data_IF_551809450015
#
_entry.id   IF_551809450015
#
_cell.length_a   1.000
_cell.length_b   1.000
_cell.length_c   1.000
_cell.angle_alpha   90.00
_cell.angle_beta   90.00
_cell.angle_gamma   90.00
#
_symmetry.space_group_name_H-M   'P 1'
#
loop_
_entity.id
_entity.type
_entity.pdbx_description
1 polymer ?
#
# COMPACT_ATOMS: atom_id res chain seq x y z
N UNK A 1 -10.89 -25.67 -0.50
CA UNK A 1 -11.70 -24.57 -0.48
C UNK A 1 -11.51 -24.26 1.23
N UNK A 2 -11.46 -22.72 1.71
CA UNK A 2 -11.92 -22.55 3.02
C UNK A 2 -10.79 -21.79 3.61
N UNK A 3 -10.17 -20.72 2.72
CA UNK A 3 -9.48 -19.86 3.38
C UNK A 3 -10.30 -18.35 3.07
N UNK A 4 -10.84 -17.52 4.25
CA UNK A 4 -11.06 -16.15 3.46
C UNK A 4 -12.64 -15.74 4.86
N UNK A 5 -13.22 -15.95 6.17
CA UNK A 5 -13.94 -15.64 6.51
C UNK A 5 -13.70 -14.39 7.58
N UNK A 6 -13.03 -14.38 8.14
CA UNK A 6 -12.59 -13.13 8.94
C UNK A 6 -12.39 -11.78 8.18
N UNK A 7 -12.07 -11.35 6.96
CA UNK A 7 -12.25 -10.24 6.21
C UNK A 7 -13.60 -9.85 5.97
N UNK A 8 -14.40 -10.72 5.82
CA UNK A 8 -15.35 -10.74 4.94
C UNK A 8 -16.97 -9.98 5.78
N UNK A 9 -16.55 -10.84 7.22
CA UNK A 9 -17.56 -10.20 8.23
C UNK A 9 -17.13 -9.20 8.94
N UNK A 10 -16.08 -8.63 8.48
CA UNK A 10 -15.19 -7.17 8.81
C UNK A 10 -15.97 -6.06 7.89
N UNK A 11 -16.24 -6.35 7.00
CA UNK A 11 -16.63 -5.73 5.85
C UNK A 11 -18.07 -5.57 5.65
N UNK A 12 -18.95 -7.03 6.36
CA UNK A 12 -20.19 -6.88 6.10
C UNK A 12 -20.56 -6.02 7.38
N UNK A 13 -19.89 -6.28 8.43
CA UNK A 13 -20.25 -5.35 9.47
C UNK A 13 -20.03 -3.70 9.47
N UNK A 14 -18.80 -3.20 8.82
CA UNK A 14 -18.82 -2.13 8.47
C UNK A 14 -19.84 -1.93 7.84
N UNK A 15 -20.50 -2.21 6.61
CA UNK A 15 -21.51 -1.85 6.52
C UNK A 15 -22.56 -1.54 6.72
N UNK A 16 -22.69 -2.76 7.35
CA UNK A 16 -24.32 -2.80 8.29
C UNK A 16 -24.51 -1.59 8.95
N UNK A 17 -23.17 -1.21 10.11
CA UNK A 17 -23.39 -0.15 10.56
C UNK A 17 -23.10 1.20 9.97
N UNK A 18 -22.37 1.26 9.18
CA UNK A 18 -22.72 2.53 7.90
C UNK A 18 -24.43 2.57 7.37
N UNK A 19 -24.69 1.95 7.08
CA UNK A 19 -26.24 1.48 6.38
C UNK A 19 -26.71 2.66 7.53
N UNK A 20 -26.99 1.99 8.66
CA UNK A 20 -27.59 2.37 9.77
C UNK A 20 -27.43 3.52 10.23
N UNK A 21 -26.26 4.18 10.30
CA UNK A 21 -25.98 5.48 10.59
C UNK A 21 -26.04 6.55 9.28
N UNK A 22 -26.24 6.20 8.01
CA UNK A 22 -27.00 6.68 7.39
C UNK A 22 -28.57 6.68 7.27
N UNK A 23 -29.27 5.90 7.76
CA UNK A 23 -30.64 5.83 7.71
C UNK A 23 -30.91 7.19 9.29
N UNK A 24 -30.00 6.96 9.87
CA UNK A 24 -30.27 7.84 11.31
C UNK A 24 -29.79 9.52 10.71
N UNK A 25 -28.77 8.93 9.60
CA UNK A 25 -28.49 10.68 9.21
C UNK A 25 -30.13 11.29 7.94
N UNK A 26 -31.17 10.62 7.67
CA UNK A 26 -31.86 10.79 6.88
C UNK A 26 -32.89 11.03 7.42
N UNK A 27 -33.07 10.58 8.90
CA UNK A 27 -33.87 10.63 9.86
C UNK A 27 -33.70 12.01 9.89
N UNK A 28 -32.48 12.59 10.59
CA UNK A 28 -32.31 13.90 11.02
C UNK A 28 -32.60 14.90 9.92
N UNK A 29 -32.10 14.43 8.64
CA UNK A 29 -32.19 15.59 7.22
C UNK A 29 -33.66 15.43 7.41
N UNK A 30 -34.68 14.84 7.95
CA UNK A 30 -36.16 15.03 7.65
C UNK A 30 -36.38 15.52 9.27
N UNK A 31 -36.29 15.78 10.13
CA UNK A 31 -36.81 15.90 11.54
C UNK A 31 -36.34 17.12 12.22
N UNK A 32 -34.64 16.74 12.22
CA UNK A 32 -33.89 18.00 12.70
C UNK A 32 -32.99 18.56 12.03
N UNK A 33 -31.77 18.79 12.38
CA UNK A 33 -30.86 19.91 11.41
C UNK A 33 -29.96 19.56 10.27
N UNK A 34 -30.82 19.97 9.11
CA UNK A 34 -30.51 19.84 8.10
C UNK A 34 -29.02 19.51 7.27
N UNK A 35 -28.06 20.68 7.91
CA UNK A 35 -27.08 20.13 7.70
C UNK A 35 -26.37 19.24 8.18
N UNK A 36 -26.25 18.97 9.79
CA UNK A 36 -25.70 17.31 10.30
C UNK A 36 -26.30 16.39 9.69
N UNK A 37 -27.88 16.07 9.69
CA UNK A 37 -28.38 15.11 8.51
C UNK A 37 -27.17 14.83 6.97
N UNK A 38 -27.31 15.77 6.26
CA UNK A 38 -25.89 16.02 5.43
C UNK A 38 -24.84 15.08 5.56
N UNK A 39 -24.49 15.91 6.22
CA UNK A 39 -22.59 15.25 7.19
C UNK A 39 -22.63 14.09 7.27
N UNK A 40 -24.03 13.62 8.40
CA UNK A 40 -23.92 11.97 8.29
C UNK A 40 -24.10 11.13 7.37
N UNK A 41 -24.80 11.48 6.69
CA UNK A 41 -25.08 11.06 5.38
C UNK A 41 -23.99 10.62 4.88
N UNK A 42 -23.10 12.00 4.31
CA UNK A 42 -21.78 12.23 3.60
C UNK A 42 -20.83 10.91 4.44
N UNK A 43 -20.28 11.04 5.23
CA UNK A 43 -19.61 10.33 6.12
C UNK A 43 -19.69 8.94 6.05
N UNK A 44 -21.03 8.62 7.01
CA UNK A 44 -21.20 7.21 6.90
C UNK A 44 -21.73 6.68 5.06
N UNK A 45 -22.30 7.44 4.20
CA UNK A 45 -22.38 6.99 3.32
C UNK A 45 -20.76 6.82 2.33
N UNK A 46 -19.70 7.58 2.71
CA UNK A 46 -18.59 7.01 2.65
C UNK A 46 -17.91 6.01 2.92
N UNK A 47 -18.30 5.69 3.96
CA UNK A 47 -17.91 4.35 4.93
C UNK A 47 -18.83 3.12 4.01
N UNK A 48 -19.85 3.28 3.97
CA UNK A 48 -21.16 2.28 3.51
C UNK A 48 -20.22 1.72 1.87
N UNK A 49 -19.76 2.68 1.32
CA UNK A 49 -19.18 2.95 -0.07
C UNK A 49 -17.66 1.97 -0.08
N UNK A 50 -16.98 2.22 0.94
CA UNK A 50 -15.59 1.69 1.32
C UNK A 50 -15.82 0.15 1.96
N UNK A 51 -17.35 -0.18 2.24
CA UNK A 51 -17.61 -1.57 3.01
C UNK A 51 -17.51 -2.35 1.68
N UNK A 52 -18.27 -2.32 0.74
CA UNK A 52 -18.92 -2.08 -0.59
C UNK A 52 -17.58 -2.52 -1.17
N UNK A 53 -16.66 -1.82 -1.08
CA UNK A 53 -15.85 -1.87 -2.20
C UNK A 53 -14.74 -3.78 -1.53
N UNK A 54 -14.86 -3.43 0.07
CA UNK A 54 -13.84 -4.38 0.86
C UNK A 54 -14.41 -5.87 0.04
N UNK A 55 -15.95 -5.81 0.03
CA UNK A 55 -16.59 -7.16 -0.39
C UNK A 55 -16.67 -7.75 -2.04
N UNK A 56 -16.38 -6.83 -2.58
CA UNK A 56 -16.44 -6.60 -4.19
C UNK A 56 -14.87 -7.18 -4.51
N UNK A 57 -13.67 -6.68 -3.47
CA UNK A 57 -12.10 -7.31 -3.99
C UNK A 57 -11.97 -6.06 -4.76
N UNK A 58 -10.54 -6.16 -4.19
CA UNK A 58 -9.56 -5.09 -5.35
C UNK A 58 -9.43 -5.13 -6.65
N UNK A 59 -10.02 -6.50 -6.96
CA UNK A 59 -9.89 -6.68 -8.65
C UNK A 59 -10.95 -5.91 -9.06
N UNK A 60 -12.19 -5.91 -8.85
CA UNK A 60 -13.09 -5.74 -9.35
C UNK A 60 -13.36 -3.98 -9.87
N UNK A 61 -13.69 -4.28 -11.31
CA UNK A 61 -13.01 -2.26 -11.63
C UNK A 61 -14.11 -0.84 -11.46
N UNK A 62 -14.89 -1.57 -10.57
CA UNK A 62 -15.79 -0.52 -9.92
C UNK A 62 -14.95 0.06 -8.59
N UNK A 63 -13.84 -0.94 -8.23
CA UNK A 63 -13.32 -0.50 -6.86
C UNK A 63 -12.49 0.75 -6.66
N UNK A 64 -11.47 1.42 -7.81
CA UNK A 64 -11.39 2.29 -7.42
C UNK A 64 -11.96 3.85 -7.58
N UNK A 65 -13.16 3.51 -8.05
CA UNK A 65 -14.17 4.40 -8.39
C UNK A 65 -15.14 4.82 -7.30
N UNK A 66 -15.62 3.46 -6.92
CA UNK A 66 -16.09 3.31 -5.60
C UNK A 66 -15.63 4.05 -4.22
N UNK A 67 -14.27 3.37 -4.12
CA UNK A 67 -13.11 3.78 -3.04
C UNK A 67 -12.82 5.35 -3.22
N UNK A 68 -12.67 5.60 -4.29
CA UNK A 68 -12.47 7.44 -4.86
C UNK A 68 -13.49 8.26 -4.35
N UNK A 69 -15.15 8.08 -4.31
CA UNK A 69 -15.89 8.88 -4.31
C UNK A 69 -16.65 8.79 -3.22
N UNK A 70 -16.24 7.41 -2.20
CA UNK A 70 -16.43 7.01 -0.80
C UNK A 70 -15.77 8.03 -0.18
N UNK A 71 -14.31 8.10 -0.61
CA UNK A 71 -13.20 8.66 0.01
C UNK A 71 -13.66 10.30 0.18
N UNK A 72 -14.19 10.62 -1.21
CA UNK A 72 -14.60 12.30 -1.10
C UNK A 72 -15.34 12.62 -0.46
N UNK A 73 -16.84 11.66 -0.20
CA UNK A 73 -18.02 11.63 0.82
C UNK A 73 -17.60 11.78 2.09
N UNK A 74 -16.39 11.10 2.57
CA UNK A 74 -15.86 10.98 4.15
C UNK A 74 -15.09 12.59 3.51
N UNK A 75 -14.10 12.98 3.06
CA UNK A 75 -13.78 14.46 3.11
C UNK A 75 -14.15 15.25 3.91
N UNK A 76 -15.18 15.26 2.88
CA UNK A 76 -16.53 16.68 2.93
C UNK A 76 -17.20 16.75 4.55
N UNK A 77 -17.76 15.43 4.61
CA UNK A 77 -17.94 15.40 6.00
C UNK A 77 -17.02 15.71 7.00
N UNK A 78 -15.64 15.18 6.98
CA UNK A 78 -14.38 15.53 7.80
C UNK A 78 -14.63 17.78 7.41
N UNK A 79 -14.53 17.91 6.47
CA UNK A 79 -14.36 19.32 5.92
C UNK A 79 -15.77 20.07 6.67
N UNK A 80 -17.01 19.94 6.77
CA UNK A 80 -18.05 20.25 6.87
C UNK A 80 -17.93 19.98 9.07
N UNK A 81 -17.44 19.37 9.44
CA UNK A 81 -17.44 18.94 11.08
C UNK A 81 -16.24 19.73 11.57
N UNK A 82 -15.41 20.12 10.69
CA UNK A 82 -13.86 21.15 10.81
C UNK A 82 -14.75 22.58 10.90
N UNK A 83 -15.49 23.10 9.97
CA UNK A 83 -16.17 24.15 9.70
C UNK A 83 -16.86 24.30 10.88
N UNK A 84 -17.99 23.89 11.33
CA UNK A 84 -18.39 23.47 12.63
C UNK A 84 -17.55 23.82 13.37
N UNK A 85 -16.53 22.85 14.21
CA UNK A 85 -15.63 22.97 15.08
C UNK A 85 -14.84 24.66 15.34
N UNK A 86 -14.42 24.91 14.03
CA UNK A 86 -13.92 26.42 13.92
C UNK A 86 -14.61 27.11 14.25
N UNK A 87 -16.65 27.48 13.83
CA UNK A 87 -17.30 28.18 14.19
C UNK A 87 -17.42 28.55 15.55
N UNK A 88 -16.91 27.69 16.11
CA UNK A 88 -17.63 27.84 17.55
C UNK A 88 -16.54 28.30 18.63
N UNK A 89 -14.92 28.49 18.05
CA UNK A 89 -13.81 29.03 18.68
C UNK A 89 -13.70 27.67 19.61
N UNK A 90 -12.24 27.56 18.83
CA UNK A 90 -11.65 25.98 19.92
C UNK A 90 -11.02 26.65 21.29
N UNK A 91 -11.97 26.01 22.33
CA UNK A 91 -11.32 26.90 23.46
C UNK A 91 -10.46 25.97 24.51
N UNK A 92 -10.41 24.92 23.97
CA UNK A 92 -8.91 23.53 24.84
C UNK A 92 -8.38 23.24 24.10
N UNK A 93 -7.41 22.02 24.18
CA UNK A 93 -6.26 21.74 23.97
C UNK A 93 -7.60 20.54 23.00
N UNK A 94 -8.40 19.82 23.71
CA UNK A 94 -9.35 18.75 23.13
C UNK A 94 -9.93 19.21 21.68
N UNK A 95 -10.72 20.65 21.38
CA UNK A 95 -11.00 21.11 20.91
C UNK A 95 -10.05 21.10 19.64
N UNK A 96 -9.05 21.80 19.93
CA UNK A 96 -7.67 21.62 18.57
C UNK A 96 -6.97 20.42 18.40
N UNK A 97 -7.44 19.44 19.14
CA UNK A 97 -7.14 18.12 18.92
C UNK A 97 -7.97 17.38 17.54
N UNK A 98 -9.31 17.76 18.23
CA UNK A 98 -10.56 17.39 17.05
C UNK A 98 -10.76 18.31 15.67
N UNK A 99 -10.30 19.28 15.61
CA UNK A 99 -9.68 20.53 14.46
C UNK A 99 -8.83 19.54 13.58
N UNK A 100 -7.53 19.29 14.59
CA UNK A 100 -6.70 18.59 13.71
C UNK A 100 -7.04 17.48 13.37
N UNK A 101 -7.69 16.51 14.27
CA UNK A 101 -8.27 15.12 13.47
C UNK A 101 -8.85 15.47 12.19
N UNK A 102 -9.96 16.43 12.09
CA UNK A 102 -10.85 16.78 11.12
C UNK A 102 -10.22 17.35 9.73
N UNK A 103 -9.26 17.89 10.11
CA UNK A 103 -8.06 18.43 8.92
C UNK A 103 -7.39 17.73 8.24
N UNK A 104 -6.77 16.80 9.06
CA UNK A 104 -6.33 15.61 8.48
C UNK A 104 -7.16 14.62 7.98
N UNK A 105 -8.34 14.23 8.23
CA UNK A 105 -9.27 13.20 7.53
C UNK A 105 -9.82 14.17 6.54
N UNK A 106 -9.71 15.12 6.39
CA UNK A 106 -10.57 16.08 5.16
C UNK A 106 -9.26 16.07 4.13
N UNK A 107 -7.93 16.45 4.29
CA UNK A 107 -7.10 16.35 3.43
C UNK A 107 -6.74 14.61 3.11
N UNK A 108 -6.73 14.06 3.94
CA UNK A 108 -6.56 12.26 3.42
C UNK A 108 -7.69 11.98 2.49
N UNK A 109 -8.66 11.95 3.02
CA UNK A 109 -9.61 11.27 2.08
C UNK A 109 -10.34 11.72 1.08
N UNK A 110 -10.50 13.25 1.16
CA UNK A 110 -10.81 14.66 0.29
C UNK A 110 -9.98 14.18 -1.10
N UNK A 111 -8.95 14.62 -0.70
CA UNK A 111 -7.07 14.90 -1.89
C UNK A 111 -7.35 13.08 -2.18
N UNK A 112 -7.32 12.29 -1.29
CA UNK A 112 -6.83 11.03 -1.95
C UNK A 112 -8.23 10.48 -2.57
N UNK A 113 -9.24 10.47 -2.20
CA UNK A 113 -9.94 10.22 -3.32
C UNK A 113 -10.18 11.02 -4.25
N UNK A 114 -9.63 12.10 -4.53
CA UNK A 114 -10.05 12.96 -5.99
C UNK A 114 -8.62 12.34 -6.67
N UNK A 115 -7.62 12.11 -6.35
CA UNK A 115 -6.53 11.16 -6.87
C UNK A 115 -6.48 9.86 -6.98
N UNK A 116 -7.72 9.03 -6.25
CA UNK A 116 -7.99 7.74 -6.54
C UNK A 116 -8.48 7.53 -8.22
N UNK A 117 -9.33 8.61 -8.38
CA UNK A 117 -10.03 9.15 -9.48
C UNK A 117 -9.46 9.74 -10.35
N UNK A 118 -8.53 10.71 -10.28
CA UNK A 118 -7.50 11.29 -11.38
C UNK A 118 -6.73 10.54 -12.30
N UNK A 119 -5.73 9.70 -11.09
CA UNK A 119 -4.95 8.69 -11.43
C UNK A 119 -4.83 7.88 -12.67
N UNK A 120 -5.65 6.83 -12.19
CA UNK A 120 -5.80 5.59 -13.48
C UNK A 120 -6.69 6.25 -14.47
N UNK A 121 -7.29 7.84 -14.86
CA UNK A 121 -7.44 8.40 -16.12
C UNK A 121 -5.93 8.64 -16.54
N UNK A 122 -5.43 9.56 -16.05
CA UNK A 122 -3.88 10.35 -16.65
C UNK A 122 -3.06 8.87 -16.81
N UNK A 123 -3.10 7.87 -16.18
CA UNK A 123 -2.43 6.52 -16.22
C UNK A 123 -2.66 5.84 -17.50
N UNK A 124 -3.33 5.95 -18.36
CA UNK A 124 -4.03 5.32 -19.74
C UNK A 124 -3.19 5.23 -20.74
N UNK A 125 -2.30 6.40 -20.50
CA UNK A 125 -1.21 7.26 -21.83
C UNK A 125 0.10 6.51 -21.19
N UNK A 126 0.48 6.09 -20.01
CA UNK A 126 1.86 5.71 -19.76
C UNK A 126 2.15 4.14 -19.96
N UNK A 127 2.60 4.22 -21.00
CA UNK A 127 3.67 2.54 -21.71
C UNK A 127 3.24 1.31 -21.17
N UNK A 128 3.45 0.45 -21.88
CA UNK A 128 4.05 -0.77 -21.89
C UNK A 128 5.01 -0.96 -21.88
N UNK A 129 6.01 -0.68 -20.42
CA UNK A 129 7.54 -1.36 -20.23
C UNK A 129 7.73 -2.18 -20.97
N UNK A 130 8.86 -3.07 -21.72
CA UNK A 130 9.11 -4.51 -21.64
C UNK A 130 9.28 -4.99 -20.13
N UNK A 131 8.48 -6.06 -20.08
CA UNK A 131 8.78 -6.92 -19.14
C UNK A 131 9.87 -7.51 -18.95
N UNK A 132 11.20 -6.85 -17.81
CA UNK A 132 12.37 -7.92 -17.54
C UNK A 132 11.95 -9.18 -16.74
N UNK A 133 12.28 -9.94 -17.46
CA UNK A 133 12.27 -11.40 -17.54
C UNK A 133 12.89 -11.97 -15.80
N UNK A 134 12.23 -12.86 -15.27
CA UNK A 134 12.33 -13.11 -13.64
C UNK A 134 12.76 -14.45 -13.57
N UNK A 135 14.12 -14.64 -13.60
CA UNK A 135 14.96 -15.58 -13.39
C UNK A 135 14.69 -17.11 -12.77
N UNK A 136 14.38 -16.56 -11.47
CA UNK A 136 14.05 -17.48 -10.13
C UNK A 136 12.51 -18.13 -10.00
N UNK A 137 11.66 -16.93 -9.73
CA UNK A 137 9.96 -16.48 -9.12
C UNK A 137 9.57 -16.62 -10.35
N UNK A 138 8.21 -16.86 -11.04
CA UNK A 138 7.36 -16.41 -12.18
C UNK A 138 6.82 -15.14 -11.49
N UNK A 139 6.63 -14.49 -12.70
CA UNK A 139 6.34 -13.22 -12.29
C UNK A 139 5.18 -12.50 -11.42
N UNK A 140 3.90 -14.01 -11.57
CA UNK A 140 3.13 -13.47 -10.65
C UNK A 140 3.41 -13.69 -8.96
N UNK A 141 4.52 -14.86 -9.04
CA UNK A 141 4.68 -14.62 -7.63
C UNK A 141 5.45 -13.25 -6.88
N UNK A 142 6.30 -12.42 -7.65
CA UNK A 142 6.87 -11.44 -7.53
C UNK A 142 5.92 -10.82 -7.50
N UNK A 143 4.61 -10.60 -7.89
CA UNK A 143 3.62 -9.42 -8.05
C UNK A 143 2.93 -9.60 -6.21
N UNK A 144 2.62 -11.18 -6.48
CA UNK A 144 1.78 -11.42 -4.90
C UNK A 144 2.71 -11.34 -3.84
N UNK A 145 4.10 -11.16 -3.96
CA UNK A 145 4.95 -10.83 -2.66
C UNK A 145 5.16 -9.23 -2.54
N UNK A 146 5.13 -8.51 -3.54
CA UNK A 146 5.02 -7.16 -3.40
C UNK A 146 3.77 -6.33 -3.06
N UNK A 147 2.84 -6.82 -3.81
CA UNK A 147 1.23 -6.46 -3.24
C UNK A 147 1.63 -6.75 -1.99
N UNK A 148 1.66 -7.97 -1.38
CA UNK A 148 1.70 -8.52 0.42
C UNK A 148 2.50 -7.46 0.95
N UNK A 149 3.40 -7.22 0.60
CA UNK A 149 4.03 -6.26 1.62
C UNK A 149 3.79 -4.41 1.51
N UNK A 150 3.45 -4.32 0.58
CA UNK A 150 2.54 -3.17 0.44
C UNK A 150 1.82 -2.94 1.38
N UNK A 151 1.12 -3.92 1.10
CA UNK A 151 -1.00 -4.38 1.94
C UNK A 151 0.14 -4.29 3.45
N UNK A 152 0.98 -4.57 3.96
CA UNK A 152 1.42 -5.29 5.30
C UNK A 152 2.13 -3.38 5.53
N UNK A 153 2.40 -2.52 4.87
CA UNK A 153 3.18 -1.17 4.82
C UNK A 153 1.65 -0.49 5.29
N UNK A 154 0.89 -0.46 4.02
CA UNK A 154 -0.07 0.32 4.50
C UNK A 154 -1.25 -0.14 5.73
N UNK A 155 -0.95 -1.55 5.89
CA UNK A 155 -1.58 -1.66 7.20
C UNK A 155 -0.86 -0.94 8.63
N UNK A 156 0.10 -1.25 8.19
CA UNK A 156 0.99 -0.51 9.09
C UNK A 156 0.94 1.29 9.64
N UNK A 157 0.65 1.68 8.73
CA UNK A 157 0.39 3.22 8.46
C UNK A 157 -1.14 3.19 9.13
N UNK A 158 -2.03 2.50 8.45
CA UNK A 158 -3.13 2.94 9.00
C UNK A 158 -3.54 2.82 10.90
N UNK A 159 -2.42 1.30 10.64
CA UNK A 159 -2.91 0.86 11.79
C UNK A 159 -1.98 2.20 13.21
N UNK A 160 -1.21 2.71 12.98
CA UNK A 160 -0.85 4.04 13.54
C UNK A 160 -1.94 5.18 13.37
N UNK A 161 -2.01 5.89 12.28
CA UNK A 161 -3.54 6.20 12.24
C UNK A 161 -4.58 6.43 12.90
N UNK A 162 -4.97 5.00 13.11
CA UNK A 162 -6.53 5.00 13.24
C UNK A 162 -5.91 4.85 15.05
N UNK A 163 -5.49 4.24 15.61
CA UNK A 163 -4.32 4.46 16.86
C UNK A 163 -4.57 5.97 17.44
N UNK A 164 -4.20 6.96 17.01
CA UNK A 164 -4.21 8.11 17.27
C UNK A 164 -5.80 8.81 17.28
N UNK A 165 -6.57 8.65 16.76
CA UNK A 165 -8.16 9.01 16.89
C UNK A 165 -9.03 8.27 17.52
N UNK A 166 -9.08 7.07 17.66
CA UNK A 166 -9.81 5.97 18.62
C UNK A 166 -9.41 4.55 18.94
N UNK A 167 -7.90 4.57 19.52
CA UNK A 167 -7.23 3.87 20.44
C UNK A 167 -7.52 2.35 19.75
N UNK A 168 -7.49 1.00 20.29
CA UNK A 168 -7.47 -0.20 19.42
C UNK A 168 -8.60 -0.17 19.05
N UNK A 169 -10.04 -0.18 18.50
CA UNK A 169 -10.68 -0.14 17.48
C UNK A 169 -10.43 0.64 16.34
N UNK A 170 -9.74 1.79 16.71
CA UNK A 170 -9.06 2.54 15.55
C UNK A 170 -7.81 1.67 15.36
N UNK A 171 -7.01 1.28 15.88
CA UNK A 171 -6.11 0.38 15.35
C UNK A 171 -6.24 -0.64 14.10
N UNK A 172 -7.19 -1.81 15.35
CA UNK A 172 -7.80 -2.58 14.17
C UNK A 172 -8.38 -2.53 12.95
N UNK A 173 -9.26 -1.24 12.91
CA UNK A 173 -10.21 -0.46 11.32
C UNK A 173 -8.76 -0.03 10.79
N UNK A 174 -8.13 0.71 11.05
CA UNK A 174 -7.13 1.52 10.65
C UNK A 174 -5.66 -0.19 9.52
N UNK A 175 -5.41 -0.97 10.49
CA UNK A 175 -4.67 -1.81 9.80
C UNK A 175 -5.31 -2.27 8.69
N UNK A 176 -6.56 -3.16 8.99
CA UNK A 176 -7.65 -3.58 7.46
C UNK A 176 -7.60 -2.59 6.25
N UNK A 177 -8.19 -1.29 6.67
CA UNK A 177 -8.36 -0.26 5.72
C UNK A 177 -6.77 0.11 5.18
N UNK A 178 -6.32 0.34 6.02
CA UNK A 178 -4.37 0.36 5.09
C UNK A 178 -4.19 -0.53 4.22
N UNK A 179 -4.15 -1.71 4.78
CA UNK A 179 -3.85 -2.57 3.86
C UNK A 179 -4.96 -3.05 3.06
N UNK A 180 -5.78 -3.09 2.76
CA UNK A 180 -7.22 -3.14 2.02
C UNK A 180 -6.82 -1.66 0.88
N UNK A 181 -6.61 -0.82 1.03
CA UNK A 181 -6.20 0.73 0.58
C UNK A 181 -5.01 0.63 -0.45
N UNK A 182 -3.76 -0.22 0.57
CA UNK A 182 -2.44 -0.51 -0.13
C UNK A 182 -2.51 -1.33 -1.44
N UNK A 183 -3.51 -2.43 -1.09
CA UNK A 183 -3.74 -3.76 -2.67
C UNK A 183 -4.24 -2.61 -3.62
N UNK A 184 -5.49 -2.15 -3.37
CA UNK A 184 -6.10 -1.41 -4.60
C UNK A 184 -5.27 -0.05 -5.30
N UNK A 185 -4.38 0.97 -4.31
CA UNK A 185 -3.24 1.35 -4.99
C UNK A 185 -2.35 0.92 -5.48
N UNK A 186 -1.84 0.02 -5.10
CA UNK A 186 -0.60 -1.27 -5.86
C UNK A 186 -1.22 -1.82 -7.27
N UNK A 187 -2.87 -2.28 -7.02
CA UNK A 187 -3.23 -2.53 -8.56
C UNK A 187 -3.68 -1.55 -9.87
N UNK A 188 -3.71 -0.56 -9.20
CA UNK A 188 -4.73 0.59 -9.86
C UNK A 188 -3.93 1.81 -10.01
N UNK A 189 -2.62 1.91 -9.67
CA UNK A 189 -2.21 3.20 -8.82
C UNK A 189 -0.51 2.65 -9.47
N UNK A 190 0.18 1.44 -9.51
CA UNK A 190 1.14 1.46 -9.89
C UNK A 190 1.25 0.78 -10.94
N UNK A 191 2.67 0.16 -11.55
CA UNK A 191 2.81 -0.31 -12.51
C UNK A 191 4.18 -1.55 -12.23
N UNK A 192 4.59 -2.92 -12.50
CA UNK A 192 5.41 -3.63 -12.36
C UNK A 192 6.62 -3.10 -13.24
N UNK A 193 7.55 -2.75 -12.42
CA UNK A 193 8.84 -2.08 -13.35
C UNK A 193 10.03 -3.16 -12.95
N UNK A 194 10.76 -3.28 -13.65
CA UNK A 194 12.03 -4.03 -13.87
C UNK A 194 13.36 -3.62 -14.26
N UNK A 195 14.54 -4.22 -13.41
CA UNK A 195 16.00 -3.53 -13.89
C UNK A 195 16.69 -5.24 -13.84
N UNK A 196 17.81 -5.08 -14.79
CA UNK A 196 19.08 -6.49 -14.98
C UNK A 196 19.86 -5.51 -14.69
N UNK A 197 21.04 -6.02 -14.16
CA UNK A 197 22.53 -5.95 -14.05
C UNK A 197 23.28 -7.72 -14.16
N UNK A 198 24.51 -7.49 -15.12
CA UNK A 198 25.82 -8.80 -15.05
C UNK A 198 26.56 -7.83 -14.61
N UNK A 199 26.72 -8.81 -13.73
CA UNK A 199 28.11 -8.24 -12.81
C UNK A 199 29.36 -9.50 -13.08
N UNK A 200 30.30 -8.70 -13.23
CA UNK A 200 31.77 -10.28 -13.76
C UNK A 200 32.32 -10.51 -12.12
N UNK A 201 31.55 -10.96 -11.37
CA UNK A 201 32.13 -11.24 -9.71
C UNK A 201 31.49 -12.59 -9.86
N UNK A 202 32.85 -13.77 -9.81
CA UNK A 202 33.07 -15.15 -9.87
C UNK A 202 31.94 -15.80 -8.53
N UNK A 203 31.67 -17.20 -8.69
CA UNK A 203 30.49 -17.17 -7.38
C UNK A 203 32.02 -17.64 -5.81
N UNK A 204 31.52 -16.68 -4.66
CA UNK A 204 32.46 -17.08 -3.92
C UNK A 204 31.46 -17.42 -2.88
N UNK A 205 31.94 -18.21 -2.08
CA UNK A 205 31.04 -18.60 -0.56
C UNK A 205 31.07 -17.49 0.13
N UNK A 206 32.09 -16.76 1.06
CA UNK A 206 32.28 -15.97 1.48
C UNK A 206 31.38 -14.33 0.72
N UNK A 207 31.82 -14.06 0.04
CA UNK A 207 31.17 -13.28 -0.91
C UNK A 207 29.26 -13.63 -0.82
N UNK A 208 28.55 -14.63 -1.43
CA UNK A 208 27.28 -14.95 -0.76
C UNK A 208 26.84 -14.73 0.81
N UNK A 209 27.43 -15.42 1.15
CA UNK A 209 26.90 -14.87 2.75
C UNK A 209 27.18 -13.34 3.37
N UNK A 210 28.27 -12.22 2.55
CA UNK A 210 27.89 -11.03 2.49
C UNK A 210 27.08 -10.90 2.41
N UNK A 211 26.61 -10.87 0.82
CA UNK A 211 25.45 -10.33 -0.07
C UNK A 211 24.37 -10.73 1.13
N UNK A 212 24.13 -11.84 1.32
CA UNK A 212 22.67 -12.45 2.27
C UNK A 212 22.64 -11.72 3.25
N UNK A 213 23.69 -11.01 3.96
CA UNK A 213 23.34 -10.39 5.49
C UNK A 213 23.92 -8.89 4.97
N UNK A 214 24.55 -8.05 3.85
CA UNK A 214 24.66 -6.51 4.04
C UNK A 214 23.19 -5.82 3.00
N UNK A 215 22.16 -7.13 1.86
CA UNK A 215 21.77 -6.85 1.01
C UNK A 215 20.43 -7.24 1.13
N UNK A 216 20.41 -8.35 1.66
CA UNK A 216 19.22 -8.84 2.33
C UNK A 216 18.71 -8.65 3.82
N UNK A 217 19.49 -8.50 4.76
CA UNK A 217 19.88 -8.81 6.03
C UNK A 217 19.43 -10.08 6.69
N UNK A 218 19.96 -11.08 6.06
CA UNK A 218 19.80 -12.12 6.32
C UNK A 218 18.40 -13.35 5.92
N UNK A 219 17.74 -12.55 5.32
CA UNK A 219 15.99 -13.22 5.24
C UNK A 219 15.92 -13.68 3.45
N UNK A 220 16.91 -13.60 3.11
CA UNK A 220 16.92 -14.35 1.61
C UNK A 220 16.74 -15.95 1.81
N UNK A 221 15.78 -15.90 0.39
CA UNK A 221 15.42 -17.27 0.28
C UNK A 221 16.63 -17.59 -0.72
N UNK A 222 18.03 -18.68 -0.65
CA UNK A 222 18.76 -18.98 -1.61
C UNK A 222 19.41 -20.66 -1.26
N UNK A 223 19.68 -21.27 -2.35
CA UNK A 223 20.15 -22.44 -2.02
C UNK A 223 20.79 -22.95 -3.75
N UNK A 224 21.91 -24.03 -3.70
CA UNK A 224 22.10 -24.43 -5.11
C UNK A 224 20.87 -24.78 -5.92
N UNK A 225 21.23 -24.65 -7.23
CA UNK A 225 20.37 -25.14 -8.27
C UNK A 225 20.56 -26.21 -8.27
N UNK A 226 19.39 -27.27 -8.06
CA UNK A 226 19.62 -28.84 -8.49
C UNK A 226 20.31 -29.56 -9.50
N UNK A 227 20.45 -28.56 -10.82
CA UNK A 227 20.49 -28.98 -12.26
C UNK A 227 21.70 -28.13 -12.87
N UNK A 228 21.98 -27.04 -12.16
CA UNK A 228 23.14 -26.40 -12.29
C UNK A 228 24.05 -25.65 -11.28
N UNK A 229 25.28 -26.06 -11.64
CA UNK A 229 26.17 -25.33 -10.69
C UNK A 229 26.06 -23.87 -10.52
N UNK A 230 25.31 -23.28 -10.25
CA UNK A 230 24.72 -21.83 -9.70
C UNK A 230 24.24 -21.56 -8.24
N UNK A 231 24.49 -20.76 -7.43
CA UNK A 231 23.60 -20.08 -6.75
C UNK A 231 22.32 -19.25 -7.09
N UNK A 232 20.95 -19.32 -6.30
CA UNK A 232 20.21 -18.97 -6.59
C UNK A 232 19.47 -18.24 -5.14
N UNK A 233 19.60 -16.41 -5.05
CA UNK A 233 19.25 -16.25 -3.97
C UNK A 233 18.06 -15.23 -4.66
N UNK A 234 16.76 -15.35 -3.68
CA UNK A 234 15.70 -14.56 -3.56
C UNK A 234 15.50 -13.85 -2.37
N UNK A 235 15.22 -12.19 -2.63
CA UNK A 235 14.67 -11.76 -1.79
C UNK A 235 13.41 -10.32 -1.42
N UNK A 236 12.97 -10.01 -0.37
CA UNK A 236 12.84 -8.72 -0.32
C UNK A 236 13.96 -7.65 -0.05
N UNK A 237 14.48 -6.56 -0.47
CA UNK A 237 14.95 -5.42 -0.64
C UNK A 237 14.05 -4.11 -0.44
N UNK A 238 14.19 -3.14 0.38
CA UNK A 238 13.77 -2.10 0.64
C UNK A 238 14.93 -1.35 0.22
N UNK A 239 14.40 -0.26 -0.32
CA UNK A 239 15.00 0.96 -1.03
C UNK A 239 14.04 2.60 -0.74
N UNK A 240 15.17 3.31 -1.06
CA UNK A 240 14.34 4.78 -0.19
C UNK A 240 14.95 4.80 1.24
N UNK A 241 14.30 6.33 1.41
CA UNK A 241 14.17 6.73 2.99
C UNK A 241 13.22 5.24 3.87
N UNK A 242 14.21 4.89 5.03
CA UNK A 242 13.89 3.45 5.76
C UNK A 242 13.81 2.60 5.00
N UNK A 243 14.08 2.51 4.15
CA UNK A 243 13.41 1.14 2.90
C UNK A 243 12.04 0.66 2.70
N UNK A 244 11.42 1.77 2.61
CA UNK A 244 9.73 1.68 2.71
C UNK A 244 9.66 1.46 1.17
N UNK A 245 10.37 1.28 -0.01
CA UNK A 245 9.87 1.07 -1.02
C UNK A 245 10.17 -0.48 -1.67
N UNK A 246 9.37 -1.29 -1.46
CA UNK A 246 9.64 -2.87 -1.56
C UNK A 246 10.57 -3.43 -2.75
N UNK A 247 11.63 -4.21 -2.86
CA UNK A 247 11.93 -4.42 -4.02
C UNK A 247 12.33 -5.83 -3.97
N UNK A 248 11.84 -6.36 -5.05
CA UNK A 248 11.93 -8.03 -5.25
C UNK A 248 13.31 -8.10 -5.99
N UNK A 249 14.51 -8.97 -5.60
CA UNK A 249 16.07 -9.31 -6.16
C UNK A 249 15.68 -10.81 -6.15
N UNK A 250 16.15 -11.08 -7.06
CA UNK A 250 16.57 -12.09 -7.79
C UNK A 250 17.93 -12.44 -8.65
N UNK A 251 18.53 -13.07 -8.02
CA UNK A 251 20.29 -13.65 -8.06
C UNK A 251 20.47 -14.82 -8.44
N UNK A 252 20.98 -14.65 -9.68
CA UNK A 252 21.66 -16.54 -10.47
C UNK A 252 23.44 -15.77 -10.56
N UNK A 253 23.78 -16.41 -9.42
CA UNK A 253 25.16 -16.38 -9.51
C UNK A 253 26.12 -17.98 -9.85
N UNK A 254 26.90 -17.45 -10.69
CA UNK A 254 27.55 -18.79 -11.78
C UNK A 254 29.18 -18.34 -11.86
N UNK A 255 29.91 -19.57 -11.76
CA UNK A 255 31.35 -19.02 -11.99
C UNK A 255 31.52 -18.27 -13.08
N UNK A 256 30.64 -18.03 -13.75
CA UNK A 256 31.13 -16.84 -14.92
C UNK A 256 30.99 -15.66 -14.54
N UNK A 257 29.96 -15.30 -13.48
CA UNK A 257 29.84 -13.93 -13.43
C UNK A 257 27.66 -13.87 -12.55
N UNK A 258 27.60 -12.89 -12.27
CA UNK A 258 26.45 -12.93 -11.39
C UNK A 258 25.38 -12.18 -11.88
N UNK A 259 24.29 -12.69 -12.09
CA UNK A 259 22.79 -12.48 -12.81
C UNK A 259 21.93 -11.80 -11.70
N UNK A 260 21.77 -10.30 -11.45
CA UNK A 260 20.59 -9.75 -10.99
C UNK A 260 19.94 -8.95 -11.40
N UNK A 261 18.06 -9.59 -11.23
CA UNK A 261 17.09 -8.70 -11.39
C UNK A 261 16.34 -8.28 -10.52
N UNK A 262 15.78 -7.32 -10.43
CA UNK A 262 14.87 -6.53 -9.57
C UNK A 262 13.49 -6.23 -10.10
N UNK A 263 13.32 -6.00 -9.34
CA UNK A 263 11.63 -5.73 -9.57
C UNK A 263 10.31 -5.06 -8.48
N UNK A 264 9.97 -3.79 -8.99
CA UNK A 264 8.99 -3.30 -7.92
C UNK A 264 8.07 -2.73 -8.31
N UNK A 265 6.78 -2.35 -7.67
CA UNK A 265 5.99 -1.78 -8.02
C UNK A 265 6.12 -0.04 -7.96
N UNK A 266 6.00 0.49 -9.20
CA UNK A 266 6.50 2.20 -9.00
C UNK A 266 5.14 2.90 -9.27
N UNK A 267 5.33 3.80 -8.31
CA UNK A 267 4.14 5.03 -8.50
C UNK A 267 4.16 6.04 -9.30
N UNK A 268 3.69 7.72 -8.98
CA UNK A 268 3.87 8.45 -9.67
C UNK A 268 5.05 9.17 -10.28
N UNK A 269 6.11 9.20 -8.96
CA UNK A 269 7.30 9.36 -9.33
C UNK A 269 8.18 8.50 -8.89
N UNK A 270 9.22 8.33 -10.37
CA UNK A 270 9.82 7.31 -10.47
C UNK A 270 10.95 7.21 -9.48
N UNK A 271 10.75 6.00 -8.32
CA UNK A 271 12.07 6.52 -7.93
C UNK A 271 13.13 5.97 -7.48
N UNK A 272 13.38 4.99 -8.82
CA UNK A 272 14.18 3.97 -9.43
C UNK A 272 14.73 3.32 -8.20
N UNK A 273 13.48 2.47 -7.84
CA UNK A 273 13.43 1.13 -6.95
C UNK A 273 14.42 0.25 -7.42
N UNK A 274 14.16 -0.43 -8.91
CA UNK A 274 15.01 -1.31 -8.93
C UNK A 274 16.44 -1.17 -9.24
N UNK A 275 16.90 0.30 -9.97
CA UNK A 275 17.93 1.11 -10.04
C UNK A 275 19.07 1.23 -8.86
N UNK A 276 18.18 1.54 -7.63
CA UNK A 276 18.82 1.79 -6.70
C UNK A 276 19.45 0.46 -5.98
N UNK A 277 18.40 -0.28 -6.13
CA UNK A 277 18.90 -2.13 -5.10
C UNK A 277 19.29 -2.58 -5.97
N UNK A 278 19.92 -2.52 -7.28
CA UNK A 278 20.94 -2.78 -8.15
C UNK A 278 22.24 -2.17 -7.75
N UNK A 279 22.68 -1.16 -7.38
CA UNK A 279 23.23 -0.17 -7.00
C UNK A 279 23.98 -0.66 -5.71
N UNK A 280 22.95 -0.97 -4.79
CA UNK A 280 23.07 -1.07 -3.28
C UNK A 280 23.75 -2.87 -3.63
N UNK A 281 23.25 -3.61 -4.49
CA UNK A 281 24.34 -4.73 -4.65
C UNK A 281 25.68 -4.87 -5.33
N UNK A 282 25.72 -4.01 -5.98
CA UNK A 282 26.98 -3.69 -6.94
C UNK A 282 28.17 -3.21 -5.81
N UNK A 283 27.46 -1.99 -4.59
CA UNK A 283 28.41 -1.68 -3.69
C UNK A 283 28.54 -2.38 -2.73
N UNK A 284 27.51 -3.53 -2.13
CA UNK A 284 28.17 -4.37 -1.26
C UNK A 284 29.26 -5.44 -1.78
N UNK A 285 29.02 -5.82 -3.11
CA UNK A 285 30.24 -6.81 -4.07
C UNK A 285 31.50 -6.20 -3.96
N UNK A 286 31.63 -4.95 -3.87
CA UNK A 286 33.01 -4.26 -4.03
C UNK A 286 33.71 -3.98 -2.51
N UNK A 287 32.27 -4.09 -1.89
CA UNK A 287 33.46 -4.05 -0.19
C UNK A 287 33.23 -5.37 0.79
N UNK A 288 32.56 -6.61 -0.03
CA UNK A 288 32.77 -8.03 0.25
C UNK A 288 34.31 -8.76 0.81
N UNK A 289 34.57 -9.56 1.86
CA UNK A 289 36.05 -9.85 1.90
C UNK A 289 36.68 -10.23 0.74
N UNK A 290 38.04 -10.08 0.47
CA UNK A 290 39.09 -10.44 -0.38
C UNK A 290 39.99 -11.73 -0.63
#
# INVERSE_FOLDING_TARGET
MGGSQPGRLKAILLLVISLLFVAAGVFVLLFGPVMLGLVVIAFFGGCALIGLTQLLGADHPATPILMGVGSIGMGLGCLAMLAGGLSGGPSDAGDWVMVAIMLIGALFFGVGGVLLILLPLLRRRRSVRPQVPSPVLPLAEVEARLEGRLAQLGGAGGGFGGGVGAGIPGVVGGRSGGAFGAQVGTRHLTHLDGARAQLPVALDQDLVQHVLREVFGGRAEWGWAPDRPVVLMTGMVGSGAAGMNPCVLQVVWSQHGLEATAHAREGLIGQRTCAKTLEKLESALNQGPR
#
